data_IF_194038332939
#
_entry.id   IF_194038332939
#
_cell.length_a   1.000
_cell.length_b   1.000
_cell.length_c   1.000
_cell.angle_alpha   90.00
_cell.angle_beta   90.00
_cell.angle_gamma   90.00
#
_symmetry.space_group_name_H-M   'P 1'
#
loop_
_entity.id
_entity.type
_entity.pdbx_description
1 polymer ?
#
# COMPACT_ATOMS: atom_id res chain seq x y z
N UNK A 1 -10.40 5.76 17.43
CA UNK A 1 -9.60 4.86 16.14
C UNK A 1 -10.83 4.09 15.36
N UNK A 2 -11.98 3.03 15.83
CA UNK A 2 -12.53 2.56 15.06
C UNK A 2 -13.91 2.88 14.52
N UNK A 3 -14.52 4.03 15.60
CA UNK A 3 -15.22 4.81 14.37
C UNK A 3 -14.98 5.29 13.17
N UNK A 4 -13.67 6.05 13.36
CA UNK A 4 -12.79 6.73 11.63
C UNK A 4 -12.60 5.76 10.71
N UNK A 5 -12.34 4.69 11.22
CA UNK A 5 -11.84 3.46 10.37
C UNK A 5 -13.12 2.63 9.41
N UNK A 6 -13.90 2.67 10.71
CA UNK A 6 -15.87 2.42 10.20
C UNK A 6 -16.03 2.95 9.22
N UNK A 7 -16.00 4.25 9.48
CA UNK A 7 -16.81 5.42 8.68
C UNK A 7 -16.20 5.43 7.53
N UNK A 8 -14.44 5.51 7.27
CA UNK A 8 -14.02 5.60 6.26
C UNK A 8 -13.76 4.37 5.39
N UNK A 9 -14.20 3.22 5.88
CA UNK A 9 -14.48 1.67 4.99
C UNK A 9 -15.55 1.92 4.06
N UNK A 10 -16.21 2.78 4.01
CA UNK A 10 -17.70 3.06 3.48
C UNK A 10 -17.29 3.48 2.48
N UNK A 11 -15.91 4.33 2.36
CA UNK A 11 -15.67 5.41 1.03
C UNK A 11 -15.30 5.03 0.11
N UNK A 12 -15.46 5.23 -1.18
CA UNK A 12 -14.48 4.96 -2.71
C UNK A 12 -13.63 5.09 -2.64
N UNK A 13 -12.48 4.18 -2.99
CA UNK A 13 -10.76 4.04 -3.38
C UNK A 13 -10.51 5.17 -3.55
N UNK A 14 -10.53 5.98 -4.56
CA UNK A 14 -10.06 7.13 -5.15
C UNK A 14 -10.17 8.59 -4.08
N UNK A 15 -11.48 8.21 -3.08
CA UNK A 15 -11.42 9.33 -2.20
C UNK A 15 -10.03 9.61 -1.27
N UNK A 16 -10.10 8.07 -0.73
CA UNK A 16 -9.17 8.06 0.31
C UNK A 16 -7.62 7.99 -0.04
N UNK A 17 -7.59 7.59 -1.76
CA UNK A 17 -6.09 8.02 -2.19
C UNK A 17 -5.88 9.60 -2.39
N UNK A 18 -7.11 10.53 -2.91
CA UNK A 18 -7.02 11.86 -3.12
C UNK A 18 -6.75 12.15 -1.13
N UNK A 19 -7.39 11.53 -0.43
CA UNK A 19 -6.80 12.21 0.83
C UNK A 19 -5.44 11.86 1.43
N UNK A 20 -5.39 10.65 0.89
CA UNK A 20 -3.69 9.97 1.06
C UNK A 20 -2.44 10.98 0.63
N UNK A 21 -2.77 11.30 -0.53
CA UNK A 21 -1.97 12.39 -1.54
C UNK A 21 -1.58 13.39 -0.84
N UNK A 22 -2.68 14.17 0.09
CA UNK A 22 -2.74 15.32 0.56
C UNK A 22 -1.68 15.07 1.93
N UNK A 23 -2.51 14.36 2.98
CA UNK A 23 -1.70 13.62 3.95
C UNK A 23 -0.26 13.42 3.91
N UNK A 24 0.14 12.87 2.99
CA UNK A 24 1.43 12.10 2.56
C UNK A 24 2.54 13.01 1.97
N UNK A 25 2.15 14.43 1.75
CA UNK A 25 2.65 15.53 1.35
C UNK A 25 3.12 16.40 2.11
N UNK A 26 1.86 16.82 3.05
CA UNK A 26 1.75 17.83 4.38
C UNK A 26 2.17 16.80 5.27
N UNK A 27 2.42 15.18 5.39
CA UNK A 27 3.68 14.54 6.52
C UNK A 27 5.18 15.18 5.77
N UNK A 28 5.32 14.88 4.86
CA UNK A 28 6.91 15.21 4.28
C UNK A 28 7.19 16.97 4.35
N UNK A 29 6.20 17.69 3.85
CA UNK A 29 6.36 19.27 4.33
C UNK A 29 6.58 19.46 5.80
N UNK A 30 5.92 19.42 6.67
CA UNK A 30 5.62 19.64 8.31
C UNK A 30 6.76 18.78 8.71
N UNK A 31 7.67 17.53 8.35
CA UNK A 31 8.47 16.81 9.51
C UNK A 31 9.46 16.73 8.66
N UNK A 32 10.23 17.16 9.11
CA UNK A 32 11.99 17.66 8.89
C UNK A 32 12.58 16.40 9.43
N UNK A 33 12.17 15.45 10.17
CA UNK A 33 12.59 14.17 10.60
C UNK A 33 12.47 13.12 9.31
N UNK A 34 11.50 13.39 8.83
CA UNK A 34 10.80 12.58 8.09
C UNK A 34 11.14 12.42 6.56
N UNK A 35 11.07 13.72 6.32
CA UNK A 35 11.91 14.67 4.95
C UNK A 35 13.30 13.95 4.93
N UNK A 36 14.19 14.44 6.05
CA UNK A 36 15.38 14.14 5.42
C UNK A 36 15.69 12.34 5.87
N UNK A 37 14.55 11.53 6.70
CA UNK A 37 14.90 9.77 6.18
C UNK A 37 14.57 9.58 4.74
N UNK A 38 13.52 10.14 4.15
CA UNK A 38 13.26 9.49 2.73
C UNK A 38 14.44 10.20 2.33
N UNK A 39 14.99 11.35 2.14
CA UNK A 39 16.39 11.91 1.30
C UNK A 39 17.21 10.56 0.94
N UNK A 40 17.60 10.53 2.74
CA UNK A 40 18.38 9.68 2.64
C UNK A 40 18.17 8.45 1.79
N UNK A 41 17.47 7.81 2.17
CA UNK A 41 16.86 6.21 1.65
C UNK A 41 16.66 6.80 -0.26
N UNK A 42 16.53 7.59 -0.19
CA UNK A 42 16.37 7.98 -2.45
C UNK A 42 17.97 7.93 -2.42
N UNK A 43 18.90 8.68 -1.98
CA UNK A 43 20.05 8.67 -1.72
C UNK A 43 21.06 7.15 -1.55
N UNK A 44 20.79 6.56 -0.82
CA UNK A 44 20.84 5.10 -0.46
C UNK A 44 20.62 4.11 -1.66
N UNK A 45 19.23 4.30 -2.36
CA UNK A 45 18.76 3.73 -3.73
C UNK A 45 19.44 4.16 -4.91
N UNK A 46 19.77 5.42 -5.26
CA UNK A 46 20.45 5.57 -6.55
C UNK A 46 19.88 6.43 -7.15
N UNK A 47 18.46 6.39 -6.34
CA UNK A 47 17.22 7.26 -6.94
C UNK A 47 17.38 8.88 -7.22
N UNK A 48 16.82 9.31 -8.39
CA UNK A 48 16.70 10.92 -8.83
C UNK A 48 15.59 11.41 -8.39
N UNK A 49 15.34 12.61 -7.52
CA UNK A 49 14.46 13.51 -7.38
C UNK A 49 12.60 12.84 -7.92
N UNK A 50 12.99 13.46 -9.27
CA UNK A 50 11.83 13.11 -9.86
C UNK A 50 11.26 11.92 -10.38
N UNK A 51 11.86 10.82 -10.23
CA UNK A 51 11.63 9.43 -10.23
C UNK A 51 10.71 9.20 -8.48
N UNK A 52 11.29 9.73 -7.30
CA UNK A 52 10.18 9.41 -6.00
C UNK A 52 9.60 10.47 -5.97
N UNK A 53 9.59 11.75 -6.64
CA UNK A 53 8.09 12.89 -6.04
C UNK A 53 6.63 12.05 -6.04
N UNK A 54 6.65 10.88 -6.65
CA UNK A 54 5.04 10.24 -6.43
C UNK A 54 5.23 9.89 -5.28
N UNK A 55 6.31 8.76 -4.64
CA UNK A 55 6.15 7.97 -3.33
C UNK A 55 6.06 8.79 -2.04
N UNK A 56 6.15 9.95 -2.04
CA UNK A 56 5.52 10.80 -1.16
C UNK A 56 3.64 11.08 -0.42
N UNK A 57 3.19 11.32 -1.64
CA UNK A 57 1.88 10.90 -1.69
C UNK A 57 1.84 9.58 -1.81
N UNK A 58 2.23 8.85 -2.06
CA UNK A 58 1.53 6.93 -2.09
C UNK A 58 1.87 6.53 -0.55
N UNK A 59 2.98 6.79 0.06
CA UNK A 59 2.58 6.66 1.64
C UNK A 59 1.80 7.28 2.29
N UNK A 60 0.90 7.89 1.95
CA UNK A 60 0.04 8.77 2.86
C UNK A 60 -1.14 7.37 2.54
N UNK A 61 -1.43 7.44 1.15
CA UNK A 61 -1.93 6.22 -0.05
C UNK A 61 -2.31 5.51 0.93
N UNK A 62 -1.24 4.67 1.38
CA UNK A 62 -1.14 3.29 1.67
C UNK A 62 -1.61 3.48 3.39
N UNK A 63 -1.24 4.55 3.65
CA UNK A 63 -2.41 4.61 5.09
C UNK A 63 -3.57 5.14 5.44
N UNK A 64 -4.32 5.85 4.32
CA UNK A 64 -5.67 6.13 4.48
C UNK A 64 -6.19 4.69 3.61
N UNK A 65 -6.17 4.12 2.88
CA UNK A 65 -6.76 3.36 2.61
C UNK A 65 -6.68 1.39 3.27
N UNK A 66 -6.18 1.31 4.82
CA UNK A 66 -6.11 0.55 5.61
C UNK A 66 -7.40 0.69 5.69
N UNK A 67 -8.34 1.55 6.54
CA UNK A 67 -9.88 1.31 6.68
C UNK A 67 -10.45 0.88 6.06
N UNK A 68 -10.34 0.78 4.78
CA UNK A 68 -11.55 -0.10 3.63
C UNK A 68 -10.72 -1.87 3.20
N UNK A 69 -9.35 -1.49 3.46
CA UNK A 69 -9.14 -2.71 3.53
C UNK A 69 -9.51 -3.93 4.48
N UNK A 70 -9.29 -3.13 5.91
CA UNK A 70 -9.76 -4.20 6.64
C UNK A 70 -11.38 -4.27 7.57
N UNK A 71 -11.86 -3.32 7.30
CA UNK A 71 -13.36 -3.13 7.29
C UNK A 71 -14.34 -2.79 6.29
N UNK A 72 -13.62 -2.87 5.09
CA UNK A 72 -14.89 -2.36 3.99
C UNK A 72 -14.72 -3.79 2.89
N UNK A 73 -15.11 -3.53 1.82
CA UNK A 73 -15.52 -5.08 1.26
C UNK A 73 -14.00 -4.31 -0.04
N UNK A 74 -13.52 -5.70 0.01
CA UNK A 74 -12.34 -5.51 -0.62
C UNK A 74 -12.25 -4.93 -2.47
N UNK A 75 -11.58 -3.82 -2.79
CA UNK A 75 -11.44 -3.63 -4.25
C UNK A 75 -10.81 -4.69 -4.89
N UNK A 76 -11.58 -4.02 -6.24
CA UNK A 76 -11.30 -4.95 -7.52
C UNK A 76 -9.37 -5.10 -7.35
N UNK A 77 -9.21 -6.20 -7.39
CA UNK A 77 -7.24 -6.77 -7.49
C UNK A 77 -7.42 -7.50 -9.06
N UNK A 78 -6.54 -6.72 -9.26
CA UNK A 78 -6.20 -7.72 -10.55
C UNK A 78 -4.59 -7.85 -10.55
N UNK A 79 -3.96 -9.37 -11.16
CA UNK A 79 -3.04 -9.71 -10.99
C UNK A 79 -2.41 -9.35 -12.49
N UNK A 80 -0.68 -9.62 -12.38
CA UNK A 80 -0.03 -9.06 -13.10
C UNK A 80 -0.02 -10.58 -13.89
N UNK A 81 -0.24 -10.94 -15.30
CA UNK A 81 -0.01 -11.80 -16.08
C UNK A 81 1.28 -12.96 -15.40
N UNK A 82 0.75 -13.93 -15.30
CA UNK A 82 1.86 -14.92 -14.26
C UNK A 82 1.97 -15.16 -13.14
N UNK A 83 1.41 -13.85 -12.35
CA UNK A 83 1.61 -14.08 -11.20
C UNK A 83 0.85 -14.65 -10.37
N UNK A 84 -0.34 -14.84 -10.50
CA UNK A 84 -1.70 -15.67 -9.54
C UNK A 84 -1.11 -17.20 -10.14
N UNK A 85 -0.41 -17.36 -11.39
CA UNK A 85 -0.22 -19.18 -11.43
C UNK A 85 1.13 -19.26 -10.43
N UNK A 86 1.82 -18.14 -10.05
CA UNK A 86 3.11 -18.56 -9.62
C UNK A 86 2.79 -18.91 -8.04
N UNK A 87 1.44 -18.56 -7.22
CA UNK A 87 0.96 -18.91 -5.93
C UNK A 87 0.22 -19.55 -6.21
N UNK A 88 -0.27 -20.41 -7.23
CA UNK A 88 -0.83 -21.70 -7.34
C UNK A 88 -0.11 -23.06 -7.35
N UNK A 89 0.94 -22.59 -7.57
CA UNK A 89 2.37 -23.72 -8.05
C UNK A 89 2.70 -23.83 -6.47
N UNK A 90 3.25 -22.73 -6.09
CA UNK A 90 3.38 -22.85 -4.01
C UNK A 90 2.31 -23.81 -3.75
N UNK A 91 1.53 -23.24 -3.48
CA UNK A 91 0.40 -24.06 -2.84
C UNK A 91 0.21 -25.74 -2.84
N UNK A 92 0.33 -25.39 -4.24
CA UNK A 92 0.28 -27.70 -4.64
C UNK A 92 1.76 -28.01 -3.99
N UNK A 93 2.99 -27.40 -4.30
CA UNK A 93 3.90 -28.33 -3.03
C UNK A 93 3.67 -28.68 -1.83
N UNK A 94 2.33 -28.35 -1.16
CA UNK A 94 2.20 -28.65 0.41
C UNK A 94 2.76 -28.76 1.33
N UNK A 95 3.48 -27.41 0.83
CA UNK A 95 4.83 -27.42 1.99
C UNK A 95 4.10 -25.39 2.84
N UNK A 96 3.23 -25.33 2.35
CA UNK A 96 3.28 -23.68 3.06
C UNK A 96 4.02 -23.19 2.31
N UNK A 97 2.99 -21.50 1.70
CA UNK A 97 3.33 -20.60 1.68
C UNK A 97 4.03 -19.63 2.47
N UNK A 98 4.96 -18.41 2.02
CA UNK A 98 5.82 -17.59 2.73
C UNK A 98 5.38 -16.19 1.97
N UNK A 99 4.65 -14.89 1.95
CA UNK A 99 4.28 -13.96 1.42
C UNK A 99 5.62 -13.15 2.39
N UNK A 100 6.39 -12.37 1.03
CA UNK A 100 7.43 -11.48 1.55
C UNK A 100 6.60 -10.50 1.18
N UNK A 101 5.94 -9.15 1.81
CA UNK A 101 5.05 -8.00 1.68
C UNK A 101 6.01 -6.58 2.61
N UNK A 102 6.91 -6.12 1.53
CA UNK A 102 7.96 -5.15 1.96
C UNK A 102 6.48 -4.09 2.30
N UNK A 103 6.79 -3.16 2.58
CA UNK A 103 6.36 -1.67 3.35
C UNK A 103 5.86 -1.09 1.85
N UNK A 104 5.50 -1.62 0.84
CA UNK A 104 5.56 -0.83 -0.40
C UNK A 104 4.16 -0.75 -0.80
N UNK A 105 3.57 0.12 -1.26
CA UNK A 105 1.87 0.19 -1.73
C UNK A 105 1.03 -0.67 -0.86
N UNK A 106 -0.15 -0.92 -1.22
CA UNK A 106 -1.34 -1.55 -0.69
C UNK A 106 -0.74 -2.93 -0.49
N UNK A 107 0.29 -3.42 0.40
CA UNK A 107 0.22 -4.56 0.74
C UNK A 107 -0.43 -5.56 1.31
N UNK A 108 -1.45 -4.81 2.44
CA UNK A 108 -2.37 -5.96 2.97
C UNK A 108 -2.89 -6.48 1.86
N UNK A 109 -3.27 -5.81 0.79
CA UNK A 109 -4.29 -6.72 -0.07
C UNK A 109 -4.26 -8.26 -0.53
N UNK A 110 -2.40 -8.21 -0.44
CA UNK A 110 -2.01 -9.60 -0.88
C UNK A 110 -2.30 -10.46 -0.39
N UNK A 111 -2.72 -10.79 0.94
CA UNK A 111 -3.07 -11.88 1.82
C UNK A 111 -4.95 -11.88 1.46
N UNK A 112 -5.50 -11.16 1.42
CA UNK A 112 -7.12 -11.26 1.02
C UNK A 112 -7.21 -11.25 -0.25
N UNK A 113 -6.58 -11.08 -0.88
CA UNK A 113 -6.86 -11.42 -2.87
C UNK A 113 -6.28 -12.44 -2.40
N UNK A 114 -5.24 -13.41 -2.31
CA UNK A 114 -5.18 -15.00 -2.18
C UNK A 114 -6.18 -15.33 -1.54
N UNK A 115 -7.06 -15.35 -0.78
CA UNK A 115 -7.99 -16.03 -0.22
C UNK A 115 -9.02 -15.88 -0.37
N UNK A 116 -9.33 -14.73 -1.36
CA UNK A 116 -10.64 -14.66 -1.83
C UNK A 116 -10.44 -15.28 -3.59
N UNK A 117 -9.44 -15.41 -4.07
CA UNK A 117 -9.50 -15.68 -5.22
C UNK A 117 -9.94 -17.29 -5.51
#
# INVERSE_FOLDING_TARGET
MIFWFRFLAHWPLWALHAIGQVIGWLAWLLSPTYRRRFLANVKTAGLSGWQVLGAVGQAGCMSTELPRLWMGRQPKVEWTEGAFQVIEAAYAEGQGVLFLTPHLGCFEISAQAVANA
#
